data_IF_911316714077
#
_entry.id   IF_911316714077
#
_cell.length_a   1.000
_cell.length_b   1.000
_cell.length_c   1.000
_cell.angle_alpha   90.00
_cell.angle_beta   90.00
_cell.angle_gamma   90.00
#
_symmetry.space_group_name_H-M   'P 1'
#
loop_
_entity.id
_entity.type
_entity.pdbx_description
1 polymer ?
#
# COMPACT_ATOMS: atom_id res chain seq x y z
N UNK A 1 -15.93 34.85 -2.10
CA UNK A 1 -15.56 34.08 -1.00
C UNK A 1 -15.71 33.26 -1.89
N UNK A 2 -14.48 32.19 -1.97
CA UNK A 2 -14.26 31.10 -2.59
C UNK A 2 -14.69 29.88 -1.56
N UNK A 3 -15.80 29.01 -1.98
CA UNK A 3 -15.76 27.55 -1.57
C UNK A 3 -14.56 27.17 -1.02
N UNK A 4 -14.55 25.95 0.12
CA UNK A 4 -13.40 25.02 0.27
C UNK A 4 -14.49 24.34 0.09
N UNK A 5 -13.33 23.21 -1.44
CA UNK A 5 -14.03 22.14 -1.68
C UNK A 5 -13.76 20.72 -0.45
N UNK A 6 -14.54 19.63 -0.57
CA UNK A 6 -14.64 18.68 0.37
C UNK A 6 -13.69 17.88 0.22
N UNK A 7 -12.27 16.83 1.26
CA UNK A 7 -11.00 16.43 0.92
C UNK A 7 -12.05 15.15 0.79
N UNK A 8 -11.49 15.03 -1.05
CA UNK A 8 -11.99 13.91 -1.57
C UNK A 8 -11.66 12.64 0.01
N UNK A 9 -12.75 11.44 -0.64
CA UNK A 9 -13.02 9.73 0.09
C UNK A 9 -11.30 9.18 -0.23
N UNK A 10 -10.59 8.64 0.71
CA UNK A 10 -9.67 8.38 0.25
C UNK A 10 -9.26 7.12 -0.09
N UNK A 11 -10.89 6.40 0.14
CA UNK A 11 -10.72 4.93 -0.43
C UNK A 11 -12.59 4.62 -0.30
N UNK A 12 -12.91 4.25 -1.42
CA UNK A 12 -14.10 4.05 -1.65
C UNK A 12 -14.95 3.73 -0.14
N UNK A 13 -15.66 4.53 0.21
CA UNK A 13 -16.53 4.15 1.38
C UNK A 13 -17.33 2.48 0.95
N UNK A 14 -17.10 1.37 2.12
CA UNK A 14 -17.64 0.23 1.97
C UNK A 14 -19.72 0.35 2.21
N UNK A 15 -19.81 -0.34 1.57
CA UNK A 15 -21.40 0.02 1.66
C UNK A 15 -22.19 -0.41 3.17
N UNK A 16 -23.23 1.25 3.59
CA UNK A 16 -23.88 0.63 4.94
C UNK A 16 -24.71 -0.34 4.39
N UNK A 17 -25.16 -1.06 5.94
CA UNK A 17 -26.04 -2.27 5.87
C UNK A 17 -27.54 -1.51 6.27
N UNK A 18 -28.29 -1.37 4.76
CA UNK A 18 -29.15 -1.01 3.93
C UNK A 18 -30.51 -2.28 4.80
N UNK A 19 -31.03 -1.96 6.22
CA UNK A 19 -32.09 -3.27 5.94
C UNK A 19 -33.33 -2.46 5.29
N UNK A 20 -34.22 -2.86 4.71
CA UNK A 20 -35.52 -2.70 4.45
C UNK A 20 -35.56 -3.04 2.85
N UNK A 21 -36.66 -3.98 2.95
CA UNK A 21 -37.26 -5.29 1.40
C UNK A 21 -38.30 -4.41 1.32
N UNK A 22 -38.28 -4.17 0.01
CA UNK A 22 -39.36 -4.22 -1.07
C UNK A 22 -39.46 -4.59 -2.18
N UNK A 23 -39.67 -5.63 -2.83
CA UNK A 23 -40.00 -6.11 -3.92
C UNK A 23 -40.56 -5.86 -4.99
N UNK A 24 -40.33 -5.13 -6.28
CA UNK A 24 -40.99 -5.64 -7.55
C UNK A 24 -40.36 -5.88 -8.89
N UNK A 25 -40.85 -6.60 -9.58
CA UNK A 25 -40.00 -7.40 -10.88
C UNK A 25 -40.14 -6.72 -11.95
N UNK A 26 -39.05 -6.72 -12.44
CA UNK A 26 -38.65 -6.24 -13.98
C UNK A 26 -38.01 -7.70 -14.69
N UNK A 27 -39.05 -7.47 -15.87
CA UNK A 27 -38.35 -8.75 -16.83
C UNK A 27 -37.64 -8.41 -17.94
N UNK A 28 -36.42 -9.02 -18.12
CA UNK A 28 -36.06 -9.24 -19.58
C UNK A 28 -34.74 -10.39 -19.58
N UNK A 29 -34.76 -11.19 -20.73
CA UNK A 29 -34.19 -12.16 -21.45
C UNK A 29 -33.01 -13.22 -20.74
N UNK A 30 -33.31 -14.27 -20.95
CA UNK A 30 -32.01 -15.24 -20.80
C UNK A 30 -30.76 -15.03 -21.81
N UNK A 31 -29.65 -14.54 -20.86
CA UNK A 31 -28.45 -14.98 -21.06
C UNK A 31 -27.79 -15.95 -20.63
N UNK A 32 -27.03 -17.05 -20.78
CA UNK A 32 -26.56 -18.32 -20.10
C UNK A 32 -25.42 -18.03 -19.56
N UNK A 33 -25.54 -17.71 -18.36
CA UNK A 33 -24.57 -17.51 -17.14
C UNK A 33 -24.45 -19.52 -17.23
N UNK A 34 -22.90 -19.53 -17.41
CA UNK A 34 -22.29 -20.60 -17.31
C UNK A 34 -21.80 -20.37 -15.56
N UNK A 35 -22.31 -20.93 -14.22
CA UNK A 35 -22.17 -20.32 -13.03
C UNK A 35 -21.03 -20.94 -12.90
N UNK A 36 -19.75 -19.98 -12.21
CA UNK A 36 -18.33 -20.70 -11.78
C UNK A 36 -19.23 -20.48 -10.24
N UNK A 37 -20.16 -20.60 -9.62
CA UNK A 37 -20.11 -21.16 -8.07
C UNK A 37 -19.42 -21.97 -7.46
N UNK A 38 -18.84 -23.16 -8.02
CA UNK A 38 -17.98 -23.79 -6.84
C UNK A 38 -16.63 -23.66 -6.91
N UNK A 39 -15.89 -23.15 -7.63
CA UNK A 39 -14.50 -23.17 -7.99
C UNK A 39 -13.59 -22.25 -7.40
N UNK A 40 -14.61 -21.38 -6.39
CA UNK A 40 -13.56 -19.79 -6.19
C UNK A 40 -13.35 -18.88 -7.01
N UNK A 41 -12.23 -18.31 -7.02
CA UNK A 41 -11.65 -17.16 -7.94
C UNK A 41 -10.19 -18.09 -8.30
N UNK A 42 -9.74 -18.05 -9.74
CA UNK A 42 -9.06 -18.60 -10.28
C UNK A 42 -7.85 -17.67 -10.77
N UNK A 43 -6.90 -17.74 -10.90
CA UNK A 43 -5.64 -17.27 -11.11
C UNK A 43 -5.59 -16.86 -13.21
N UNK A 44 -5.60 -15.78 -13.44
CA UNK A 44 -5.39 -15.59 -15.15
C UNK A 44 -4.13 -16.20 -15.23
N UNK A 45 -4.13 -17.15 -16.63
CA UNK A 45 -3.30 -17.63 -17.07
C UNK A 45 -1.90 -16.52 -17.36
N UNK A 46 -0.43 -16.74 -17.18
CA UNK A 46 0.58 -15.61 -17.35
C UNK A 46 1.34 -15.58 -18.38
N UNK A 47 1.47 -14.42 -19.15
CA UNK A 47 2.42 -14.13 -20.55
C UNK A 47 3.52 -15.32 -20.04
N UNK A 48 4.02 -15.78 -20.94
CA UNK A 48 5.26 -16.61 -20.58
C UNK A 48 6.63 -15.44 -20.51
N UNK A 49 7.04 -13.91 -21.19
CA UNK A 49 7.66 -13.05 -20.94
C UNK A 49 7.54 -12.38 -19.54
N UNK A 50 6.48 -12.58 -19.24
CA UNK A 50 6.12 -11.70 -17.44
C UNK A 50 6.83 -13.10 -16.86
N UNK A 51 6.30 -14.13 -16.71
CA UNK A 51 6.74 -15.48 -15.86
C UNK A 51 8.58 -15.72 -15.69
N UNK A 52 9.42 -15.25 -17.37
CA UNK A 52 10.46 -15.77 -17.41
C UNK A 52 11.32 -13.84 -17.14
N UNK A 53 10.36 -12.89 -17.12
CA UNK A 53 10.78 -11.58 -16.01
C UNK A 53 10.90 -11.79 -15.05
N UNK A 54 9.58 -12.27 -14.57
CA UNK A 54 9.90 -12.75 -12.57
C UNK A 54 10.86 -13.53 -12.49
N UNK A 55 11.37 -15.21 -13.25
CA UNK A 55 12.44 -15.23 -12.61
C UNK A 55 13.86 -14.58 -12.45
N UNK A 56 13.80 -13.81 -13.65
CA UNK A 56 15.00 -12.69 -13.52
C UNK A 56 15.03 -11.71 -12.57
N UNK A 57 14.03 -11.56 -11.90
CA UNK A 57 14.36 -10.88 -10.64
C UNK A 57 14.62 -11.28 -9.02
N UNK A 58 15.49 -10.19 -8.49
CA UNK A 58 16.23 -10.99 -7.28
C UNK A 58 15.06 -11.18 -6.00
N UNK A 59 14.75 -12.40 -5.12
CA UNK A 59 14.41 -12.76 -4.05
C UNK A 59 13.92 -11.62 -3.43
N UNK A 60 14.99 -10.42 -2.96
CA UNK A 60 14.97 -9.34 -2.08
C UNK A 60 13.86 -8.62 -2.94
N UNK A 61 13.34 -8.54 -4.11
CA UNK A 61 12.33 -7.22 -4.57
C UNK A 61 11.04 -8.29 -4.14
N UNK A 62 10.27 -7.00 -3.64
CA UNK A 62 8.39 -7.53 -3.94
C UNK A 62 8.08 -6.25 -4.54
N UNK A 63 7.34 -6.19 -5.97
CA UNK A 63 6.40 -5.85 -6.25
C UNK A 63 5.05 -5.79 -6.08
N UNK A 64 4.30 -5.41 -5.87
CA UNK A 64 2.44 -5.58 -5.22
C UNK A 64 2.21 -4.46 -5.48
N UNK A 65 0.45 -4.61 -5.09
CA UNK A 65 -0.55 -3.51 -5.37
C UNK A 65 -1.44 -2.93 -4.05
N UNK A 66 -1.92 -1.97 -4.10
CA UNK A 66 -2.18 -1.68 -2.98
C UNK A 66 -3.78 -2.15 -2.45
N UNK A 67 -4.02 -3.20 -3.08
CA UNK A 67 -5.03 -4.07 -2.43
C UNK A 67 -5.51 -5.13 -3.86
N UNK A 68 -5.66 -6.02 -4.17
CA UNK A 68 -6.50 -7.12 -4.77
C UNK A 68 -7.78 -7.40 -5.38
N UNK A 69 -9.15 -6.63 -4.62
CA UNK A 69 -10.26 -6.63 -5.01
C UNK A 69 -10.68 -6.40 -5.83
N UNK A 70 -9.69 -5.95 -7.28
CA UNK A 70 -10.15 -4.98 -8.63
C UNK A 70 -11.29 -5.98 -9.38
N UNK A 71 -12.44 -5.75 -10.00
CA UNK A 71 -13.29 -6.48 -10.80
C UNK A 71 -12.24 -6.41 -12.51
N UNK A 72 -11.76 -5.08 -12.95
CA UNK A 72 -11.28 -4.89 -14.00
C UNK A 72 -10.14 -5.92 -14.31
N UNK A 73 -9.16 -6.83 -13.31
CA UNK A 73 -8.21 -7.28 -13.57
C UNK A 73 -8.32 -8.79 -13.87
N UNK A 74 -9.45 -9.24 -14.57
CA UNK A 74 -9.51 -10.00 -15.57
C UNK A 74 -9.01 -10.15 -17.01
N UNK A 75 -8.21 -11.37 -16.87
CA UNK A 75 -7.12 -11.80 -17.94
C UNK A 75 -6.30 -11.12 -17.42
N UNK A 76 -6.13 -10.22 -16.52
CA UNK A 76 -4.62 -9.91 -15.82
C UNK A 76 -4.17 -10.67 -14.30
N UNK A 77 -4.96 -10.73 -13.45
CA UNK A 77 -4.82 -11.78 -12.76
C UNK A 77 -5.99 -12.59 -12.48
N UNK A 78 -7.18 -12.34 -12.66
CA UNK A 78 -8.13 -13.49 -12.42
C UNK A 78 -8.99 -13.69 -14.05
N UNK A 79 -8.75 -15.68 -13.80
CA UNK A 79 -9.54 -15.92 -14.90
C UNK A 79 -11.09 -16.04 -14.70
N UNK A 80 -11.49 -14.56 -15.08
CA UNK A 80 -12.73 -14.96 -15.64
C UNK A 80 -13.36 -13.49 -14.60
N UNK A 81 -14.58 -12.71 -14.71
CA UNK A 81 -15.38 -11.75 -13.88
C UNK A 81 -15.78 -12.06 -12.56
N UNK A 82 -15.19 -11.76 -11.80
CA UNK A 82 -15.51 -11.29 -10.37
C UNK A 82 -16.08 -9.95 -10.07
N UNK A 83 -17.16 -10.11 -8.91
CA UNK A 83 -17.77 -8.98 -8.59
C UNK A 83 -16.12 -8.52 -7.05
N UNK A 84 -16.11 -7.21 -7.02
CA UNK A 84 -15.42 -7.18 -6.14
C UNK A 84 -15.09 -7.53 -4.65
N UNK A 85 -16.35 -7.66 -4.03
CA UNK A 85 -16.79 -8.68 -3.02
C UNK A 85 -16.29 -9.73 -2.83
N UNK A 86 -16.09 -10.49 -4.03
CA UNK A 86 -15.88 -11.66 -4.24
C UNK A 86 -14.53 -11.89 -4.14
N UNK A 87 -13.92 -10.71 -4.87
CA UNK A 87 -12.24 -10.94 -4.80
C UNK A 87 -11.48 -10.07 -3.53
N UNK A 88 -12.72 -9.44 -3.03
CA UNK A 88 -12.18 -8.89 -1.76
C UNK A 88 -11.69 -9.95 -0.56
N UNK A 89 -12.62 -11.26 -0.87
CA UNK A 89 -12.99 -12.45 0.45
C UNK A 89 -12.36 -13.53 -0.18
N UNK A 90 -12.45 -13.62 -1.49
CA UNK A 90 -11.54 -15.03 -1.94
C UNK A 90 -10.52 -15.01 -3.15
N UNK A 91 -10.14 -13.59 -3.81
CA UNK A 91 -9.42 -13.41 -4.58
C UNK A 91 -7.47 -13.39 -4.42
N UNK A 92 -7.77 -13.42 -2.61
CA UNK A 92 -5.89 -13.69 -2.44
C UNK A 92 -5.33 -14.54 -2.82
N UNK A 93 -6.05 -15.77 -2.53
CA UNK A 93 -4.95 -17.00 -3.29
C UNK A 93 -4.98 -17.19 -4.58
N UNK A 94 -5.66 -16.31 -5.47
CA UNK A 94 -5.31 -16.54 -7.03
C UNK A 94 -4.53 -15.18 -7.47
N UNK A 95 -4.49 -14.18 -6.72
CA UNK A 95 -4.01 -12.79 -6.74
C UNK A 95 -2.00 -13.32 -6.32
N UNK A 96 -2.32 -14.47 -5.17
CA UNK A 96 -0.52 -14.13 -4.55
C UNK A 96 -0.25 -15.67 -5.58
N UNK A 97 -0.94 -15.98 -6.84
CA UNK A 97 -0.28 -17.06 -7.85
C UNK A 97 0.45 -16.26 -9.07
N UNK A 98 -0.21 -15.26 -9.37
CA UNK A 98 0.95 -13.93 -10.02
C UNK A 98 2.17 -14.01 -9.65
N UNK A 99 3.52 -14.45 -10.98
CA UNK A 99 5.01 -14.50 -10.21
C UNK A 99 5.67 -13.24 -10.00
N UNK A 100 4.77 -12.28 -10.80
CA UNK A 100 5.83 -11.09 -10.29
C UNK A 100 4.65 -10.18 -9.32
N UNK A 101 3.83 -10.71 -8.34
CA UNK A 101 2.99 -10.19 -7.45
C UNK A 101 3.41 -10.90 -6.07
N UNK A 102 4.67 -10.44 -5.74
CA UNK A 102 5.00 -11.17 -4.36
C UNK A 102 4.75 -10.69 -3.26
N UNK A 103 3.67 -9.38 -2.92
CA UNK A 103 3.77 -8.29 -2.25
C UNK A 103 2.48 -8.05 -1.94
N UNK A 104 1.34 -7.59 -1.29
CA UNK A 104 0.05 -6.94 -1.26
C UNK A 104 -0.11 -5.75 0.15
N UNK A 105 -1.01 -5.03 -0.39
CA UNK A 105 -1.22 -3.68 0.78
C UNK A 105 -2.23 -3.91 1.68
N UNK A 106 -2.88 -4.58 2.98
CA UNK A 106 -3.72 -4.59 3.66
C UNK A 106 -4.08 -3.19 4.12
N UNK A 107 -4.77 -2.63 3.71
CA UNK A 107 -5.54 -1.35 3.86
C UNK A 107 -6.70 -1.07 4.57
N UNK A 108 -7.57 -1.96 5.01
CA UNK A 108 -8.64 -2.32 5.35
C UNK A 108 -8.83 -2.16 6.53
N UNK A 109 -7.53 -2.40 7.44
CA UNK A 109 -7.49 -1.81 9.20
C UNK A 109 -7.50 -0.26 9.35
N UNK A 110 -7.35 0.62 8.50
CA UNK A 110 -7.77 1.77 8.41
C UNK A 110 -8.45 2.92 9.22
N UNK A 111 -9.86 1.97 9.12
CA UNK A 111 -11.07 2.16 9.75
C UNK A 111 -11.22 1.64 10.83
N UNK A 112 -10.78 -0.03 10.74
CA UNK A 112 -11.13 -0.67 11.88
C UNK A 112 -10.23 -1.30 12.28
N UNK A 113 -9.71 -1.55 13.57
CA UNK A 113 -8.48 -3.07 13.67
C UNK A 113 -8.87 -4.42 13.20
N UNK A 114 -7.98 -4.89 12.93
CA UNK A 114 -8.11 -6.02 12.22
C UNK A 114 -8.22 -7.78 13.00
N UNK A 115 -8.96 -8.45 13.16
CA UNK A 115 -8.88 -9.52 13.63
C UNK A 115 -7.63 -10.18 13.85
N UNK A 116 -7.08 -10.86 14.87
CA UNK A 116 -5.90 -11.77 14.96
C UNK A 116 -6.34 -12.74 13.70
N UNK A 117 -7.24 -13.30 13.65
CA UNK A 117 -7.45 -14.56 12.66
C UNK A 117 -7.83 -14.23 11.63
N UNK A 118 -7.79 -12.92 11.10
CA UNK A 118 -7.77 -12.44 9.78
C UNK A 118 -6.70 -12.41 9.61
N UNK A 119 -5.84 -11.58 9.89
CA UNK A 119 -4.02 -12.28 9.43
C UNK A 119 -3.59 -13.19 9.37
N UNK A 120 -4.22 -14.47 10.18
CA UNK A 120 -3.79 -15.98 10.14
C UNK A 120 -4.37 -16.41 9.08
N UNK A 121 -5.55 -16.21 8.65
CA UNK A 121 -6.69 -16.66 7.21
C UNK A 121 -5.67 -15.85 5.82
N UNK A 122 -5.33 -14.57 6.24
CA UNK A 122 -3.90 -14.12 4.76
C UNK A 122 -2.69 -14.65 5.05
N UNK A 123 -2.31 -15.10 6.04
CA UNK A 123 -1.16 -15.66 5.93
C UNK A 123 -1.02 -17.20 5.19
N UNK A 124 -2.16 -18.00 5.56
CA UNK A 124 -2.31 -19.32 5.19
C UNK A 124 -3.05 -19.44 3.94
N UNK A 125 -3.15 -17.75 3.13
CA UNK A 125 -3.67 -17.82 1.37
C UNK A 125 -2.39 -17.30 0.67
N UNK A 126 -1.74 -17.27 1.31
CA UNK A 126 -0.26 -16.94 0.40
C UNK A 126 0.66 -18.07 0.24
N UNK A 127 1.85 -17.69 -0.41
CA UNK A 127 2.96 -18.37 -0.61
C UNK A 127 3.83 -18.50 0.45
N UNK A 128 5.11 -19.05 0.60
CA UNK A 128 5.72 -18.63 1.87
C UNK A 128 6.93 -17.32 1.62
N UNK A 129 7.05 -17.35 0.83
CA UNK A 129 7.82 -15.88 0.25
C UNK A 129 7.52 -14.75 0.24
N UNK A 130 6.04 -14.57 -0.02
CA UNK A 130 4.88 -13.32 0.11
C UNK A 130 5.08 -12.86 1.10
N UNK A 131 5.26 -11.24 1.22
CA UNK A 131 4.67 -10.23 2.43
C UNK A 131 3.63 -9.44 2.08
N UNK A 132 2.99 -9.32 2.96
CA UNK A 132 1.73 -8.30 3.67
C UNK A 132 2.94 -7.11 3.86
N UNK A 133 2.72 -5.96 3.24
CA UNK A 133 2.44 -4.17 4.11
C UNK A 133 1.34 -4.27 4.70
N UNK A 134 0.98 -3.77 5.81
CA UNK A 134 0.23 -3.70 6.38
C UNK A 134 0.39 -1.97 6.97
N UNK A 135 -1.25 -1.10 6.76
CA UNK A 135 -1.21 0.16 6.86
C UNK A 135 -2.11 0.19 8.32
N UNK A 136 -1.24 1.35 9.04
CA UNK A 136 -1.80 1.58 10.40
C UNK A 136 -3.40 2.18 10.23
N UNK A 137 -3.79 1.72 11.42
CA UNK A 137 -5.28 2.47 12.08
C UNK A 137 -5.30 4.11 12.38
N UNK A 138 -6.27 4.54 11.49
CA UNK A 138 -6.42 5.51 11.28
C UNK A 138 -6.66 6.44 12.55
N UNK A 139 -6.93 5.65 13.48
CA UNK A 139 -6.94 6.26 15.10
C UNK A 139 -5.76 6.59 15.58
N UNK A 140 -4.94 6.11 15.01
CA UNK A 140 -3.25 6.44 15.68
C UNK A 140 -2.46 7.58 14.54
N UNK A 141 -3.24 7.32 13.13
CA UNK A 141 -2.48 7.92 12.28
C UNK A 141 -3.22 9.58 11.68
N UNK A 142 -4.11 9.87 12.54
CA UNK A 142 -4.78 11.01 12.03
C UNK A 142 -5.44 11.60 13.38
N UNK A 143 -4.63 12.91 12.96
CA UNK A 143 -4.29 13.75 14.11
C UNK A 143 -6.01 14.19 14.66
N UNK A 144 -7.37 14.03 13.84
CA UNK A 144 -8.29 14.92 13.63
C UNK A 144 -9.76 13.52 13.72
N UNK A 145 -10.61 14.01 14.58
CA UNK A 145 -11.63 12.85 14.44
C UNK A 145 -13.03 14.02 13.61
N UNK A 146 -12.97 13.54 12.27
CA UNK A 146 -14.30 14.70 11.43
C UNK A 146 -15.77 14.29 12.42
N UNK A 147 -16.44 15.21 13.10
CA UNK A 147 -17.61 15.13 13.45
C UNK A 147 -18.80 14.52 11.97
N UNK A 148 -19.98 14.04 12.44
CA UNK A 148 -20.77 13.39 11.53
C UNK A 148 -21.53 14.25 10.66
N UNK A 149 -21.67 15.31 11.23
CA UNK A 149 -21.85 16.71 9.91
C UNK A 149 -20.86 17.19 9.14
N UNK A 150 -20.09 16.69 9.58
CA UNK A 150 -18.40 17.05 7.81
C UNK A 150 -17.76 19.04 8.37
N UNK A 151 -18.20 19.07 9.33
CA UNK A 151 -17.94 20.69 9.61
C UNK A 151 -17.20 20.96 10.72
N UNK A 152 -16.81 19.69 11.59
CA UNK A 152 -16.11 19.76 13.22
C UNK A 152 -14.99 19.28 13.20
N UNK A 153 -13.82 19.36 13.18
CA UNK A 153 -12.90 18.61 13.01
C UNK A 153 -12.33 18.76 15.14
N UNK A 154 -12.49 17.66 15.65
CA UNK A 154 -11.60 17.62 17.22
C UNK A 154 -10.30 16.94 17.18
N UNK A 155 -9.64 17.10 17.82
CA UNK A 155 -8.20 16.40 18.02
C UNK A 155 -8.68 15.49 18.87
N UNK A 156 -7.45 13.98 17.84
CA UNK A 156 -7.86 12.68 18.22
C UNK A 156 -6.87 12.68 19.25
N UNK A 157 -7.47 12.40 20.36
CA UNK A 157 -6.69 11.70 21.77
C UNK A 157 -5.89 10.29 21.56
N UNK A 158 -5.80 9.43 20.28
CA UNK A 158 -5.53 8.35 20.09
C UNK A 158 -4.27 8.66 19.24
N UNK A 159 -4.14 9.69 18.41
CA UNK A 159 -3.14 10.05 17.60
C UNK A 159 -1.56 9.80 17.77
N UNK A 160 -1.22 8.88 17.19
CA UNK A 160 0.54 8.97 18.13
C UNK A 160 0.33 7.66 19.36
N UNK A 161 -0.83 7.04 19.59
CA UNK A 161 -0.84 6.75 21.04
C UNK A 161 -0.26 5.07 20.58
N UNK A 162 0.84 5.32 21.41
CA UNK A 162 1.64 3.47 21.51
C UNK A 162 1.10 2.59 21.90
N UNK A 163 -0.01 2.92 23.01
CA UNK A 163 -0.27 1.42 23.72
C UNK A 163 -1.66 0.77 21.76
N UNK A 164 -2.28 2.23 21.76
CA UNK A 164 -4.04 1.70 21.10
C UNK A 164 -2.64 1.15 19.61
N UNK A 165 -1.48 1.87 19.29
CA UNK A 165 -1.11 0.89 17.93
C UNK A 165 -0.51 -0.16 17.88
N UNK A 166 0.32 -0.70 19.41
CA UNK A 166 0.69 -2.21 19.86
C UNK A 166 -0.51 -2.79 19.59
N UNK A 167 -2.20 -2.74 20.21
CA UNK A 167 -2.90 -3.33 20.82
C UNK A 167 -3.83 -3.96 19.08
N UNK A 168 -3.65 -2.85 18.69
CA UNK A 168 -5.37 -2.84 17.54
C UNK A 168 -4.19 -3.07 16.38
N UNK A 169 -2.86 -3.06 16.18
CA UNK A 169 -2.29 -2.86 15.05
C UNK A 169 -0.99 -4.17 14.46
N UNK A 170 -0.09 -3.67 15.63
CA UNK A 170 1.35 -4.06 15.80
C UNK A 170 1.45 -6.04 15.95
N UNK A 171 0.54 -6.07 16.98
CA UNK A 171 1.06 -7.14 17.73
C UNK A 171 -0.24 -7.95 16.95
N UNK A 172 -1.33 -7.82 16.72
CA UNK A 172 -2.24 -8.54 15.69
C UNK A 172 -1.67 -9.01 14.13
N UNK A 173 -0.97 -8.31 13.60
CA UNK A 173 -0.50 -8.23 12.33
C UNK A 173 0.71 -8.59 12.51
N UNK A 174 1.71 -9.01 13.42
CA UNK A 174 2.78 -9.99 13.29
C UNK A 174 2.82 -10.67 13.77
N UNK A 175 1.99 -11.36 14.56
CA UNK A 175 1.51 -12.00 15.21
C UNK A 175 0.49 -13.22 14.38
N UNK A 176 -0.11 -12.83 13.54
CA UNK A 176 -1.25 -13.41 13.22
C UNK A 176 -0.69 -13.51 11.12
N UNK A 177 0.71 -12.78 10.75
CA UNK A 177 1.23 -12.98 9.20
C UNK A 177 2.43 -13.89 9.65
N UNK A 178 3.31 -14.00 10.80
CA UNK A 178 4.30 -14.54 11.11
C UNK A 178 5.39 -13.87 10.26
N UNK A 179 6.20 -15.03 9.18
CA UNK A 179 6.87 -14.83 8.64
C UNK A 179 6.42 -14.15 7.58
N UNK A 180 5.25 -13.74 7.23
CA UNK A 180 4.64 -13.17 6.34
C UNK A 180 4.81 -11.55 6.65
N UNK A 181 4.54 -11.20 7.65
CA UNK A 181 4.72 -9.71 8.10
C UNK A 181 6.12 -8.98 7.41
N UNK A 182 5.45 -8.20 6.54
CA UNK A 182 6.24 -7.43 6.12
C UNK A 182 6.26 -5.67 6.44
N UNK A 183 6.67 -4.50 6.00
CA UNK A 183 6.59 -3.35 6.41
C UNK A 183 5.21 -2.87 7.19
N UNK A 184 5.12 -2.67 8.90
CA UNK A 184 4.47 -1.86 8.95
C UNK A 184 4.36 -0.23 8.79
N UNK A 185 3.05 0.20 8.11
CA UNK A 185 3.06 1.54 7.40
C UNK A 185 2.42 2.31 8.19
N UNK A 186 2.81 3.29 8.88
CA UNK A 186 2.25 4.33 10.12
C UNK A 186 1.71 5.55 8.56
N UNK A 187 1.24 5.86 8.10
CA UNK A 187 0.70 6.66 6.88
C UNK A 187 0.15 7.93 7.75
N UNK A 188 0.95 8.92 7.93
CA UNK A 188 -0.12 10.30 8.74
C UNK A 188 -0.73 11.12 7.85
N UNK A 189 -1.86 11.01 8.37
CA UNK A 189 -3.08 12.18 7.62
C UNK A 189 -2.67 13.24 7.67
N UNK A 190 -2.91 14.27 6.43
CA UNK A 190 -2.86 15.76 7.07
C UNK A 190 -2.63 16.42 7.84
N UNK A 191 -1.96 16.66 8.58
CA UNK A 191 -2.04 17.38 10.09
C UNK A 191 -1.88 18.62 10.37
N UNK A 192 -2.42 19.29 9.09
CA UNK A 192 -2.58 21.16 9.21
C UNK A 192 -1.62 21.65 10.41
N UNK A 193 -2.31 22.75 11.41
CA UNK A 193 -1.54 23.23 12.02
C UNK A 193 0.05 22.82 12.74
N UNK A 194 -0.86 21.20 13.12
CA UNK A 194 0.51 20.23 13.73
C UNK A 194 2.07 20.51 12.94
N UNK A 195 1.64 20.39 11.46
CA UNK A 195 2.64 20.23 10.46
C UNK A 195 3.63 22.07 10.72
N UNK A 196 3.19 22.60 10.65
CA UNK A 196 3.77 23.99 10.90
C UNK A 196 4.53 24.05 12.50
N UNK A 197 4.55 23.64 13.33
CA UNK A 197 5.53 23.15 14.05
C UNK A 197 5.99 21.66 14.06
N UNK A 198 7.10 21.99 12.85
CA UNK A 198 7.69 20.79 12.63
C UNK A 198 8.54 19.60 13.30
N UNK A 199 9.57 21.04 14.56
CA UNK A 199 9.73 20.50 15.88
C UNK A 199 8.93 19.88 16.80
N UNK A 200 8.47 20.69 17.35
CA UNK A 200 8.04 19.52 18.07
C UNK A 200 6.97 18.43 17.99
N UNK A 201 6.42 18.49 16.84
CA UNK A 201 6.09 17.37 15.96
C UNK A 201 6.74 16.01 15.36
N UNK A 202 8.43 16.34 15.31
CA UNK A 202 9.58 15.71 15.03
C UNK A 202 9.59 15.09 16.58
N UNK A 203 9.35 15.65 17.90
CA UNK A 203 9.73 14.93 18.78
C UNK A 203 8.59 14.11 19.47
N UNK A 204 7.07 14.32 19.28
CA UNK A 204 5.94 13.61 19.44
C UNK A 204 6.55 12.77 18.52
N UNK A 205 6.57 12.19 17.55
CA UNK A 205 6.69 11.52 16.81
C UNK A 205 7.75 10.06 17.16
N UNK A 206 9.11 11.01 17.37
CA UNK A 206 9.81 10.09 18.04
C UNK A 206 9.36 9.52 19.74
N UNK A 207 9.04 10.35 20.13
CA UNK A 207 8.36 9.33 21.77
C UNK A 207 7.10 8.66 21.15
N UNK A 208 6.74 8.54 20.05
CA UNK A 208 5.67 7.64 20.02
C UNK A 208 6.52 6.35 18.92
N UNK A 209 7.30 6.21 18.24
CA UNK A 209 8.23 5.21 17.59
C UNK A 209 9.03 4.55 18.78
N UNK A 210 9.62 5.49 19.41
CA UNK A 210 10.18 4.68 20.42
C UNK A 210 9.63 3.90 21.79
N UNK A 211 8.57 4.48 21.65
CA UNK A 211 7.64 3.40 22.90
C UNK A 211 7.14 2.03 21.80
N UNK A 212 7.52 1.88 20.41
CA UNK A 212 6.39 0.45 20.10
C UNK A 212 7.78 -0.43 20.11
N UNK A 213 7.16 -1.54 20.64
CA UNK A 213 7.88 -2.52 20.72
C UNK A 213 9.45 -2.79 19.64
N UNK A 214 10.23 -3.72 20.33
CA UNK A 214 11.20 -4.51 18.81
C UNK A 214 10.39 -5.44 18.29
N UNK A 215 10.86 -5.19 16.85
CA UNK A 215 10.03 -6.26 15.99
C UNK A 215 11.25 -7.45 16.28
N UNK A 216 10.90 -8.63 16.32
CA UNK A 216 11.54 -10.26 16.16
C UNK A 216 11.70 -10.76 14.79
N UNK A 217 13.28 -10.28 14.41
CA UNK A 217 13.77 -10.70 13.10
C UNK A 217 13.48 -12.49 13.23
N UNK A 218 13.34 -13.44 14.23
CA UNK A 218 13.15 -14.75 13.43
C UNK A 218 11.73 -14.79 13.21
N UNK A 219 10.67 -14.03 13.81
CA UNK A 219 9.69 -14.03 13.98
C UNK A 219 8.92 -13.46 12.40
N UNK A 220 9.69 -12.21 12.23
CA UNK A 220 9.28 -11.39 11.34
C UNK A 220 10.29 -10.89 10.89
N UNK A 221 10.98 -11.81 9.57
CA UNK A 221 12.58 -11.33 9.10
C UNK A 221 12.68 -10.11 8.15
N UNK A 222 11.28 -10.17 7.95
CA UNK A 222 11.26 -8.64 6.60
C UNK A 222 10.17 -7.40 7.27
N UNK A 223 9.74 -7.45 8.39
CA UNK A 223 8.89 -6.66 9.47
C UNK A 223 9.53 -5.07 9.50
N UNK A 224 9.20 -4.32 9.47
CA UNK A 224 10.34 -2.73 10.04
C UNK A 224 8.77 -1.95 9.98
N UNK A 225 9.26 -1.16 11.16
CA UNK A 225 8.23 -0.16 11.43
C UNK A 225 8.60 1.37 9.92
N UNK A 226 7.90 1.38 9.20
CA UNK A 226 7.68 2.71 8.36
C UNK A 226 6.78 3.66 8.45
N UNK A 227 7.35 5.07 7.92
CA UNK A 227 6.41 6.32 7.96
C UNK A 227 6.18 7.11 6.68
N UNK A 228 4.85 7.02 6.49
CA UNK A 228 4.50 7.70 5.30
C UNK A 228 3.87 9.08 5.69
N UNK A 229 4.29 10.57 4.86
CA UNK A 229 3.87 11.48 5.42
C UNK A 229 2.87 12.12 3.96
N UNK A 230 1.81 13.10 4.75
CA UNK A 230 0.92 13.55 3.49
C UNK A 230 1.32 15.12 3.79
N UNK A 231 2.58 15.66 4.48
CA UNK A 231 2.79 17.17 4.59
C UNK A 231 4.38 17.36 3.95
N UNK A 232 4.54 17.75 2.65
CA UNK A 232 5.79 17.94 2.31
C UNK A 232 7.11 18.74 3.21
N UNK A 233 6.48 19.89 4.14
CA UNK A 233 6.58 20.56 4.61
C UNK A 233 7.39 19.58 6.23
N UNK A 234 7.28 18.86 6.49
CA UNK A 234 7.49 17.65 7.45
C UNK A 234 8.53 16.87 6.68
N UNK A 235 9.18 16.54 5.10
CA UNK A 235 10.36 16.10 4.77
C UNK A 235 11.37 16.74 5.06
N UNK A 236 12.13 16.75 6.47
CA UNK A 236 13.30 17.49 6.36
C UNK A 236 14.23 16.66 6.74
N UNK A 237 15.54 16.80 6.73
CA UNK A 237 17.02 16.42 7.27
C UNK A 237 17.01 15.85 8.70
N UNK A 238 15.97 16.71 9.54
CA UNK A 238 15.96 16.14 10.95
C UNK A 238 14.64 15.31 11.34
N UNK A 239 13.57 14.81 10.65
CA UNK A 239 12.67 13.88 10.61
C UNK A 239 13.34 12.48 10.38
N UNK A 240 14.23 12.73 9.17
CA UNK A 240 14.90 11.38 8.40
C UNK A 240 15.88 11.02 9.24
N UNK A 241 16.84 12.02 9.94
CA UNK A 241 17.87 11.54 10.85
C UNK A 241 17.23 11.07 12.44
N UNK A 242 16.41 11.41 12.87
CA UNK A 242 15.27 10.66 13.56
C UNK A 242 15.03 9.60 13.61
N UNK A 243 14.17 9.34 12.36
CA UNK A 243 13.60 7.74 11.61
C UNK A 243 14.97 6.93 11.94
N UNK A 244 15.98 7.59 11.34
CA UNK A 244 16.91 6.69 11.20
C UNK A 244 17.14 6.00 12.63
N UNK A 245 17.85 7.12 13.60
CA UNK A 245 18.20 6.84 15.10
C UNK A 245 17.24 5.92 15.62
N UNK A 246 16.19 5.93 15.06
CA UNK A 246 14.67 5.21 16.14
C UNK A 246 14.84 3.71 14.67
N UNK A 247 15.32 3.40 14.46
CA UNK A 247 15.48 2.34 13.55
C UNK A 247 14.41 2.37 12.53
N UNK A 248 13.73 3.02 12.02
CA UNK A 248 12.36 2.92 11.53
C UNK A 248 12.58 3.99 9.91
N UNK A 249 12.08 3.29 8.64
CA UNK A 249 11.93 3.24 7.54
C UNK A 249 11.24 4.82 7.50
N UNK A 250 11.77 5.81 6.04
CA UNK A 250 10.86 6.15 4.99
C UNK A 250 9.76 5.50 4.43
N UNK A 251 8.80 5.57 4.25
CA UNK A 251 7.69 4.91 3.31
C UNK A 251 7.81 6.13 2.30
N UNK A 252 8.19 6.12 0.18
CA UNK A 252 8.11 7.05 -0.01
C UNK A 252 7.02 7.16 -0.56
N UNK A 253 6.62 7.58 -0.40
CA UNK A 253 4.52 8.30 -0.45
C UNK A 253 4.29 8.98 -1.88
N UNK A 254 4.15 8.28 -3.25
CA UNK A 254 3.81 8.93 -4.17
C UNK A 254 2.81 9.65 -4.39
N UNK A 255 2.35 10.81 -4.12
CA UNK A 255 0.83 11.30 -3.82
C UNK A 255 1.02 13.28 -3.79
N UNK A 256 -0.21 13.74 -4.41
CA UNK A 256 -0.36 15.14 -4.79
C UNK A 256 0.48 16.33 -3.36
N UNK A 257 0.37 15.86 -2.27
CA UNK A 257 0.72 16.81 -1.17
C UNK A 257 2.21 16.46 -0.70
N UNK A 258 3.00 15.29 -1.47
CA UNK A 258 4.38 15.01 -1.36
C UNK A 258 5.21 15.56 -2.33
N UNK A 259 6.54 15.66 -2.23
CA UNK A 259 7.39 16.33 -3.41
C UNK A 259 7.34 14.85 -4.39
N UNK A 260 8.15 15.72 -5.61
CA UNK A 260 8.70 14.70 -6.67
C UNK A 260 9.32 13.27 -6.21
N UNK A 261 9.18 12.04 -6.63
CA UNK A 261 9.83 10.88 -6.34
C UNK A 261 11.83 11.39 -6.47
N UNK A 262 12.24 11.81 -6.75
CA UNK A 262 13.85 12.29 -6.92
C UNK A 262 14.02 13.04 -5.56
N UNK A 263 13.58 13.86 -5.23
CA UNK A 263 13.86 14.37 -4.02
C UNK A 263 13.46 13.60 -2.78
N UNK A 264 12.24 12.69 -2.81
CA UNK A 264 12.42 11.88 -1.44
C UNK A 264 13.14 10.70 -1.91
N UNK A 265 14.01 10.43 -3.35
CA UNK A 265 15.15 9.18 -3.67
C UNK A 265 16.11 10.19 -2.42
N UNK A 266 16.43 11.75 -2.41
CA UNK A 266 17.37 12.34 -1.52
C UNK A 266 16.91 12.28 -0.16
N UNK A 267 16.14 12.55 0.53
CA UNK A 267 15.53 11.48 1.78
C UNK A 267 16.30 10.33 1.77
N UNK A 268 15.65 9.14 1.35
CA UNK A 268 16.51 7.95 1.48
C UNK A 268 17.47 7.83 1.54
N UNK A 269 18.51 8.30 0.78
CA UNK A 269 20.05 8.40 0.70
C UNK A 269 20.53 8.86 2.06
N UNK A 270 19.92 9.81 2.81
CA UNK A 270 20.64 10.49 4.00
C UNK A 270 19.77 9.25 5.06
N UNK A 271 18.82 8.83 4.71
CA UNK A 271 18.43 7.54 5.73
C UNK A 271 19.13 6.48 6.00
N UNK A 272 19.94 6.54 4.49
CA UNK A 272 20.84 5.39 4.10
C UNK A 272 22.01 5.40 4.87
N UNK A 273 22.64 7.15 5.20
CA UNK A 273 23.70 6.82 5.92
C UNK A 273 24.14 5.92 6.90
N UNK A 274 25.30 5.05 6.85
CA UNK A 274 25.90 4.17 7.68
C UNK A 274 25.02 2.77 7.59
N UNK A 275 24.45 1.94 8.44
CA UNK A 275 23.57 0.62 7.71
C UNK A 275 22.66 0.54 6.84
N UNK A 276 22.04 1.28 6.59
CA UNK A 276 20.88 1.41 6.04
C UNK A 276 19.57 0.73 6.17
N UNK A 277 18.41 0.52 5.60
CA UNK A 277 17.76 -0.52 5.64
C UNK A 277 16.94 -0.58 4.27
N UNK A 278 15.63 -1.68 4.38
CA UNK A 278 15.27 -2.28 3.43
C UNK A 278 14.02 -0.64 2.73
N UNK A 279 13.96 -0.51 1.51
CA UNK A 279 13.54 0.30 0.93
C UNK A 279 11.70 0.11 0.86
N UNK A 280 11.07 0.63 1.19
CA UNK A 280 9.76 1.02 1.06
C UNK A 280 8.90 1.90 0.19
N UNK A 281 7.73 1.72 -0.32
CA UNK A 281 7.56 2.66 -1.66
C UNK A 281 6.12 1.91 -1.82
N UNK A 282 5.29 2.97 -1.58
CA UNK A 282 3.71 3.35 -1.99
C UNK A 282 3.55 4.30 -3.15
N UNK A 283 3.60 3.76 -4.52
CA UNK A 283 3.42 4.10 -5.71
C UNK A 283 1.69 4.89 -6.00
N UNK A 284 0.75 5.80 -5.02
CA UNK A 284 -0.21 5.71 -4.74
C UNK A 284 -0.71 6.65 -5.73
N UNK A 285 -0.24 7.92 -6.48
CA UNK A 285 -0.69 8.48 -7.65
C UNK A 285 0.02 8.96 -8.93
N UNK A 286 -0.70 9.08 -9.79
CA UNK A 286 0.10 9.96 -10.95
C UNK A 286 0.84 11.14 -10.77
N UNK A 287 2.47 11.42 -10.68
CA UNK A 287 2.71 12.37 -10.65
C UNK A 287 2.17 13.73 -11.36
N UNK A 288 1.41 13.75 -12.31
CA UNK A 288 0.88 14.67 -13.10
C UNK A 288 -0.56 15.28 -12.57
N UNK A 289 -1.35 14.27 -11.42
CA UNK A 289 -2.66 14.52 -10.95
C UNK A 289 -2.89 14.96 -9.48
N UNK A 290 -4.04 16.03 -9.49
CA UNK A 290 -4.32 15.91 -8.41
C UNK A 290 -5.41 14.91 -7.85
N UNK A 291 -5.97 14.50 -6.61
CA UNK A 291 -6.72 12.78 -6.48
C UNK A 291 -7.56 13.04 -6.89
N UNK A 292 -8.50 14.50 -7.16
CA UNK A 292 -9.98 14.01 -7.39
C UNK A 292 -10.28 13.52 -8.82
N UNK A 293 -9.49 13.33 -9.64
CA UNK A 293 -9.88 13.24 -11.08
C UNK A 293 -9.35 12.18 -11.48
N UNK A 294 -8.86 11.24 -11.00
CA UNK A 294 -7.98 9.85 -11.33
C UNK A 294 -8.51 9.17 -11.23
N UNK A 295 -9.80 8.79 -10.29
CA UNK A 295 -10.36 7.31 -9.99
C UNK A 295 -11.67 7.09 -11.31
N UNK A 296 -12.09 7.87 -11.38
CA UNK A 296 -13.31 7.79 -12.31
C UNK A 296 -12.91 7.61 -13.78
N UNK A 297 -11.69 8.88 -14.14
CA UNK A 297 -11.10 8.60 -15.14
C UNK A 297 -10.16 7.36 -15.56
N UNK A 298 -9.75 6.08 -14.71
CA UNK A 298 -9.23 5.20 -15.13
C UNK A 298 -9.88 3.76 -14.75
N UNK A 299 -11.31 3.86 -14.58
CA UNK A 299 -12.21 2.46 -14.27
C UNK A 299 -12.26 2.43 -15.65
N UNK A 300 -12.72 1.03 -16.02
CA UNK A 300 -12.44 -0.39 -14.72
C UNK A 300 -11.00 -0.59 -14.56
N UNK A 301 -9.76 -0.24 -14.81
CA UNK A 301 -8.28 -0.51 -14.06
C UNK A 301 -7.92 -1.42 -15.20
N UNK A 302 -8.20 -1.82 -16.28
CA UNK A 302 -7.95 -2.92 -16.90
C UNK A 302 -6.78 -2.55 -18.08
N UNK A 303 -6.27 -1.29 -18.55
CA UNK A 303 -5.03 -0.63 -19.08
C UNK A 303 -4.21 0.35 -18.45
N UNK A 304 -3.50 0.53 -18.90
CA UNK A 304 -3.03 1.81 -18.42
C UNK A 304 -3.30 2.82 -19.38
N UNK A 305 -3.04 4.45 -18.78
CA UNK A 305 -3.80 5.41 -18.94
C UNK A 305 -3.30 6.46 -19.62
N UNK A 306 -2.93 6.96 -18.33
CA UNK A 306 -1.65 7.72 -18.20
C UNK A 306 -0.19 7.21 -17.53
N UNK A 307 0.84 6.74 -18.40
CA UNK A 307 1.92 6.58 -17.91
C UNK A 307 2.83 7.82 -17.35
N UNK A 308 3.42 7.46 -16.69
CA UNK A 308 4.45 8.06 -15.54
C UNK A 308 6.26 7.24 -15.60
N UNK A 309 6.47 7.60 -16.77
CA UNK A 309 7.79 7.11 -17.31
C UNK A 309 9.39 7.92 -16.12
N UNK A 310 8.42 8.79 -15.67
CA UNK A 310 10.02 9.61 -14.56
C UNK A 310 9.59 9.09 -13.14
N UNK A 311 8.22 8.99 -12.82
CA UNK A 311 8.40 8.25 -11.51
C UNK A 311 8.88 6.82 -11.57
N UNK A 312 8.31 5.47 -12.82
CA UNK A 312 8.91 4.45 -13.17
C UNK A 312 10.11 4.03 -13.02
N UNK A 313 10.69 5.19 -13.75
CA UNK A 313 12.73 4.79 -13.80
C UNK A 313 13.47 5.65 -12.64
N UNK A 314 12.99 6.47 -11.90
CA UNK A 314 13.24 6.44 -10.47
C UNK A 314 13.37 5.58 -9.69
N UNK A 315 11.41 4.89 -9.86
CA UNK A 315 11.80 4.03 -8.66
C UNK A 315 12.74 2.84 -9.03
N UNK A 316 12.87 2.38 -10.08
CA UNK A 316 13.79 1.36 -10.81
C UNK A 316 15.27 1.69 -10.31
N UNK A 317 15.85 2.88 -10.16
CA UNK A 317 16.83 2.99 -9.86
C UNK A 317 16.95 3.26 -8.12
N UNK A 318 16.53 3.11 -7.43
CA UNK A 318 15.84 3.20 -6.25
C UNK A 318 15.90 1.67 -6.04
N UNK A 319 15.12 0.59 -6.22
CA UNK A 319 15.47 -0.60 -6.10
C UNK A 319 16.34 -1.13 -6.58
N UNK A 320 17.40 -0.72 -7.86
CA UNK A 320 18.64 -1.49 -8.06
C UNK A 320 19.64 -0.96 -7.03
N UNK A 321 19.55 0.46 -6.69
CA UNK A 321 20.69 0.95 -5.46
C UNK A 321 20.85 0.03 -4.40
N UNK A 322 19.02 -0.11 -3.93
CA UNK A 322 18.94 -0.98 -2.54
C UNK A 322 19.50 -2.10 -2.71
N UNK A 323 18.99 -2.94 -3.78
CA UNK A 323 18.97 -4.39 -4.29
C UNK A 323 20.82 -4.51 -4.13
N UNK A 324 21.42 -3.68 -4.89
CA UNK A 324 23.09 -3.87 -4.87
C UNK A 324 23.43 -3.59 -3.67
N UNK A 325 22.74 -3.11 -2.32
CA UNK A 325 23.72 -2.76 -1.05
C UNK A 325 23.17 -4.16 -0.63
N UNK A 326 22.40 -5.28 -0.77
CA UNK A 326 22.13 -6.22 -0.31
C UNK A 326 20.35 -5.78 0.24
N UNK A 327 19.81 -5.16 0.00
CA UNK A 327 18.70 -4.36 0.99
C UNK A 327 17.39 -5.19 0.48
N UNK A 328 16.37 -4.98 1.11
CA UNK A 328 15.11 -5.45 0.70
C UNK A 328 14.32 -4.77 0.10
N UNK A 329 13.30 -4.45 -0.56
CA UNK A 329 12.84 -3.73 -1.53
C UNK A 329 11.28 -4.23 -1.51
N UNK A 330 10.50 -3.00 -1.00
CA UNK A 330 8.40 -3.54 -1.48
C UNK A 330 8.27 -2.22 -1.88
N UNK A 331 7.15 -2.23 -2.89
CA UNK A 331 7.07 -1.22 -3.97
C UNK A 331 5.76 -2.05 -3.82
N UNK A 332 4.61 -1.02 -3.51
CA UNK A 332 3.32 -1.16 -3.46
C UNK A 332 2.57 -0.23 -4.37
N UNK A 333 2.16 -0.63 -5.69
CA UNK A 333 1.44 0.13 -6.68
C UNK A 333 -0.55 0.45 -6.72
N UNK A 334 -0.63 1.23 -6.41
CA UNK A 334 -1.84 1.65 -6.71
C UNK A 334 -3.02 1.78 -8.27
N UNK A 335 -3.65 1.37 -8.28
CA UNK A 335 -4.43 1.47 -9.78
C UNK A 335 -4.48 2.91 -10.72
N UNK A 336 -3.89 4.21 -9.17
CA UNK A 336 -4.19 5.50 -10.09
C UNK A 336 -2.82 6.23 -9.81
N UNK A 337 -2.47 5.00 -9.91
CA UNK A 337 -0.64 5.49 -10.42
C UNK A 337 -0.52 6.13 -12.04
N UNK A 338 -1.01 4.94 -12.97
CA UNK A 338 -1.14 4.44 -14.40
C UNK A 338 -2.12 3.96 -14.96
N UNK A 339 -3.03 3.89 -14.10
CA UNK A 339 -4.35 3.21 -14.73
C UNK A 339 -4.86 1.81 -14.29
N UNK A 340 -3.43 1.18 -14.04
CA UNK A 340 -3.68 -0.46 -13.60
C UNK A 340 -2.13 -0.82 -13.00
N UNK A 341 -2.68 -1.35 -11.70
CA UNK A 341 -1.68 -1.13 -11.07
C UNK A 341 -0.93 -2.89 -11.66
N UNK A 342 -1.61 -3.96 -11.69
CA UNK A 342 -0.75 -4.75 -12.09
C UNK A 342 0.11 -4.96 -13.56
N UNK A 343 -0.30 -3.95 -14.41
CA UNK A 343 0.70 -3.59 -15.86
C UNK A 343 1.25 -2.36 -15.64
N UNK A 344 1.32 -1.57 -14.60
CA UNK A 344 2.39 -0.75 -13.89
C UNK A 344 3.56 -1.53 -13.12
N UNK A 345 3.25 -2.72 -12.00
CA UNK A 345 4.10 -3.55 -11.74
C UNK A 345 4.55 -4.35 -13.06
N UNK A 346 4.34 -4.99 -13.58
CA UNK A 346 4.73 -5.46 -15.32
C UNK A 346 6.02 -4.17 -15.80
N UNK A 347 5.82 -2.92 -15.82
CA UNK A 347 6.49 -1.92 -16.34
C UNK A 347 7.66 -1.73 -15.71
N UNK A 348 7.05 -1.81 -14.14
CA UNK A 348 8.75 -1.73 -13.41
C UNK A 348 9.42 -2.63 -13.36
N UNK A 349 8.94 -4.05 -13.18
CA UNK A 349 9.49 -4.39 -13.28
C UNK A 349 10.63 -5.35 -14.38
N UNK A 350 10.04 -4.57 -15.96
CA UNK A 350 11.08 -4.53 -16.84
C UNK A 350 11.92 -3.34 -16.87
N UNK A 351 11.82 -2.33 -16.23
CA UNK A 351 12.72 -1.27 -15.93
C UNK A 351 13.25 -1.61 -14.93
N UNK A 352 13.34 -2.38 -13.80
CA UNK A 352 14.47 -2.81 -13.14
C UNK A 352 15.28 -3.81 -13.56
N UNK A 353 14.48 -4.88 -14.17
CA UNK A 353 15.50 -6.01 -14.89
C UNK A 353 16.27 -5.42 -15.85
N UNK A 354 15.97 -4.73 -16.58
CA UNK A 354 16.78 -3.83 -17.69
C UNK A 354 18.30 -3.25 -17.08
N UNK A 355 18.38 -2.59 -15.91
CA UNK A 355 18.88 -2.49 -15.02
C UNK A 355 19.94 -3.34 -14.02
N UNK A 356 19.59 -4.55 -14.08
CA UNK A 356 19.77 -5.35 -12.80
C UNK A 356 21.10 -6.02 -13.90
N UNK A 357 22.41 -6.40 -13.33
CA UNK A 357 23.32 -7.35 -13.93
C UNK A 357 22.81 -9.01 -14.11
N UNK A 358 23.37 -9.13 -15.62
CA UNK A 358 22.79 -10.75 -15.97
C UNK A 358 22.68 -12.09 -15.15
N UNK A 359 23.64 -11.58 -13.72
CA UNK A 359 23.56 -12.81 -12.77
C UNK A 359 22.80 -12.28 -11.41
N UNK A 360 21.65 -11.31 -11.55
CA UNK A 360 21.04 -11.11 -10.69
C UNK A 360 20.11 -12.02 -9.94
N UNK A 361 19.51 -12.70 -10.63
CA UNK A 361 18.74 -14.05 -10.52
C UNK A 361 19.22 -14.66 -8.68
#
# INVERSE_FOLDING_TARGET
MTASSPIDDLFGAPPVPSDSAAAEPDKSAPKTKRSPTRQGVLPAAVAPEVAELAQRLPRGLRIGTSSWSYPGWDGLVYAGEYSESMLARKGLAAYAQHPLLRTVSIDRGFYSPIPLADYVAYAASVPEDFRFAVKATSAVCDAWIRESDGRGRMANPAFLNAEFAIRDFVEPATRGLGTRCGPLVFQLSPLGALAEDATGFVERLEAFLTALPPLDPQLNPDAVYAVELRDATLLTPRLIKMLRAAGVRYCVGLHERMPAVDRQAAAVALLDEGAGGPLVVRWNLNSRYRYAQAEAAYKPFNKLVDEDPFSRETLADMAVAALAAGRKVTILVSNKAEGSSPLSCIKLAEAIAARLPADAA
#
